data_IF_550362225852
#
_entry.id   IF_550362225852
#
_cell.length_a   1.000
_cell.length_b   1.000
_cell.length_c   1.000
_cell.angle_alpha   90.00
_cell.angle_beta   90.00
_cell.angle_gamma   90.00
#
_symmetry.space_group_name_H-M   'P 1'
#
loop_
_entity.id
_entity.type
_entity.pdbx_description
1 polymer ?
#
# COMPACT_ATOMS: atom_id res chain seq x y z
N UNK A 1 37.04 24.83 -26.54
CA UNK A 1 36.37 23.79 -25.79
C UNK A 1 35.37 23.89 -25.38
N UNK A 2 34.02 23.93 -26.37
CA UNK A 2 32.69 24.34 -25.65
C UNK A 2 32.24 23.25 -25.55
N UNK A 3 32.17 23.11 -23.74
CA UNK A 3 31.59 22.30 -23.43
C UNK A 3 30.37 22.50 -22.71
N UNK A 4 29.27 22.15 -24.05
CA UNK A 4 27.88 22.28 -23.74
C UNK A 4 27.65 20.76 -23.75
N UNK A 5 27.40 19.92 -22.21
CA UNK A 5 26.42 18.89 -22.33
C UNK A 5 25.98 18.34 -23.30
N UNK A 6 26.01 17.33 -24.04
CA UNK A 6 25.15 17.06 -25.70
C UNK A 6 23.74 17.19 -24.72
N UNK A 7 22.76 17.79 -25.55
CA UNK A 7 21.38 18.33 -25.21
C UNK A 7 20.20 16.69 -24.88
N UNK A 8 20.67 15.59 -25.33
CA UNK A 8 20.65 14.64 -25.06
C UNK A 8 20.78 13.77 -23.65
N UNK A 9 21.82 14.67 -22.97
CA UNK A 9 22.07 13.77 -21.49
C UNK A 9 21.22 15.03 -20.91
N UNK A 10 21.16 15.92 -20.88
CA UNK A 10 19.90 17.05 -19.97
C UNK A 10 18.70 16.40 -20.35
N UNK A 11 17.98 16.29 -21.36
CA UNK A 11 16.64 15.72 -21.71
C UNK A 11 16.68 14.01 -20.66
N UNK A 12 17.37 13.06 -20.79
CA UNK A 12 17.55 12.22 -20.17
C UNK A 12 17.95 12.08 -19.28
N UNK A 13 18.72 13.34 -18.27
CA UNK A 13 18.60 14.03 -16.65
C UNK A 13 17.51 13.98 -16.41
N UNK A 14 16.58 14.91 -17.26
CA UNK A 14 15.45 15.33 -16.50
C UNK A 14 13.65 14.10 -16.68
N UNK A 15 14.23 13.39 -17.80
CA UNK A 15 13.16 12.16 -17.82
C UNK A 15 13.94 11.20 -16.45
N UNK A 16 14.96 10.94 -16.12
CA UNK A 16 15.48 10.00 -15.25
C UNK A 16 14.71 10.57 -13.68
N UNK A 17 15.19 11.90 -13.42
CA UNK A 17 14.44 12.64 -12.48
C UNK A 17 13.51 12.28 -11.91
N UNK A 18 12.58 13.10 -13.21
CA UNK A 18 11.11 12.92 -13.10
C UNK A 18 10.39 11.80 -12.77
N UNK A 19 11.11 10.42 -13.04
CA UNK A 19 10.15 9.08 -13.50
C UNK A 19 11.06 8.86 -11.52
N UNK A 20 12.09 9.24 -11.07
CA UNK A 20 12.41 8.59 -9.86
C UNK A 20 11.37 9.41 -8.79
N UNK A 21 11.43 10.13 -8.69
CA UNK A 21 9.99 10.81 -8.50
C UNK A 21 8.73 10.83 -7.99
N UNK A 22 8.08 10.17 -9.26
CA UNK A 22 6.93 9.45 -9.12
C UNK A 22 7.48 8.48 -8.64
N UNK A 23 7.89 7.27 -9.42
CA UNK A 23 7.76 6.18 -8.45
C UNK A 23 8.45 5.64 -7.09
N UNK A 24 8.77 6.82 -6.31
CA UNK A 24 9.22 6.96 -5.31
C UNK A 24 8.15 7.62 -4.09
N UNK A 25 7.29 8.52 -4.77
CA UNK A 25 5.97 8.89 -4.12
C UNK A 25 4.99 7.37 -4.27
N UNK A 26 4.82 6.69 -5.20
CA UNK A 26 3.95 5.51 -5.24
C UNK A 26 4.50 4.69 -4.57
N UNK A 27 5.46 4.56 -4.21
CA UNK A 27 6.08 3.26 -3.33
C UNK A 27 5.89 3.52 -1.99
N UNK A 28 5.67 5.30 -1.53
CA UNK A 28 5.91 5.28 -0.26
C UNK A 28 4.23 5.44 -0.03
N UNK A 29 3.31 5.72 -0.73
CA UNK A 29 1.71 5.86 -0.41
C UNK A 29 1.61 4.00 -0.15
N UNK A 30 2.35 3.36 -0.86
CA UNK A 30 1.75 1.48 -0.85
C UNK A 30 2.40 1.04 0.32
N UNK A 31 4.13 1.66 0.83
CA UNK A 31 4.38 1.22 2.17
C UNK A 31 3.35 2.12 2.93
N UNK A 32 2.95 3.03 3.37
CA UNK A 32 1.62 3.33 4.17
C UNK A 32 0.76 2.65 4.33
N UNK A 33 -0.04 2.20 3.21
CA UNK A 33 -1.27 0.74 3.29
C UNK A 33 -0.80 -0.34 3.69
N UNK A 34 0.62 -0.68 3.60
CA UNK A 34 0.59 -2.26 4.15
C UNK A 34 1.28 -1.92 5.61
N UNK A 35 2.02 -0.79 6.13
CA UNK A 35 1.92 -0.21 7.17
C UNK A 35 0.88 -0.56 8.48
N UNK A 36 0.01 0.26 7.49
CA UNK A 36 -1.64 0.38 7.96
C UNK A 36 -2.27 -1.25 8.31
N UNK A 37 -2.74 -1.89 7.23
CA UNK A 37 -2.83 -2.77 7.56
C UNK A 37 -2.02 -3.93 8.69
N UNK A 38 -0.50 -4.28 8.32
CA UNK A 38 0.27 -4.34 9.55
C UNK A 38 -0.05 -4.17 10.85
N UNK A 39 -0.21 -2.35 11.41
CA UNK A 39 -0.84 -2.03 12.33
C UNK A 39 -2.29 -2.97 13.11
N UNK A 40 -3.22 -3.05 11.75
CA UNK A 40 -4.59 -3.56 12.57
C UNK A 40 -4.48 -5.06 12.41
N UNK A 41 -3.33 -5.54 11.81
CA UNK A 41 -3.19 -6.86 12.26
C UNK A 41 -2.90 -7.30 13.67
N UNK A 42 -1.87 -6.43 13.81
CA UNK A 42 -1.46 -6.27 15.20
C UNK A 42 -2.29 -5.93 16.33
N UNK A 43 -2.94 -5.32 16.22
CA UNK A 43 -4.11 -4.92 17.00
C UNK A 43 -5.32 -6.13 17.43
N UNK A 44 -5.46 -6.87 15.88
CA UNK A 44 -6.81 -7.46 16.24
C UNK A 44 -5.71 -9.03 17.08
N UNK A 45 -4.60 -9.15 16.50
CA UNK A 45 -3.80 -10.36 17.88
C UNK A 45 -4.04 -9.95 19.11
N UNK A 46 -3.44 -8.84 19.50
CA UNK A 46 -3.70 -8.33 20.94
C UNK A 46 -5.18 -9.00 21.37
N UNK A 47 -6.13 -8.05 20.68
CA UNK A 47 -7.57 -8.42 21.27
C UNK A 47 -7.42 -9.82 21.35
N UNK A 48 -7.49 -11.14 19.97
CA UNK A 48 -7.78 -11.95 19.97
C UNK A 48 -7.57 -12.84 21.22
N UNK A 49 -5.99 -12.09 21.85
CA UNK A 49 -5.25 -13.09 22.77
C UNK A 49 -6.21 -12.26 24.19
N UNK A 50 -6.72 -11.70 23.83
CA UNK A 50 -7.53 -10.98 25.38
C UNK A 50 -8.93 -12.09 24.95
N UNK A 51 -9.72 -11.99 24.07
CA UNK A 51 -10.78 -13.03 23.67
C UNK A 51 -10.31 -14.48 24.08
N UNK A 52 -9.28 -14.88 24.07
CA UNK A 52 -9.25 -16.39 24.26
C UNK A 52 -9.00 -16.24 26.14
N UNK A 53 -8.53 -15.12 27.02
CA UNK A 53 -8.60 -15.33 27.70
C UNK A 53 -9.41 -15.05 29.02
N UNK A 54 -10.57 -14.29 28.01
CA UNK A 54 -11.82 -14.10 28.62
C UNK A 54 -12.94 -15.41 28.30
N UNK A 55 -12.68 -16.11 27.26
CA UNK A 55 -12.97 -17.52 26.94
C UNK A 55 -13.16 -18.67 28.15
N UNK A 56 -11.43 -18.71 28.51
CA UNK A 56 -10.91 -19.11 29.58
C UNK A 56 -11.55 -18.97 30.66
N UNK A 57 -11.63 -18.17 31.16
CA UNK A 57 -11.99 -17.81 32.23
C UNK A 57 -13.44 -18.13 32.57
N UNK A 58 -14.24 -17.50 31.43
CA UNK A 58 -15.93 -18.12 31.74
C UNK A 58 -15.87 -19.27 31.74
N UNK A 59 -15.41 -20.25 30.79
CA UNK A 59 -15.43 -21.59 30.26
C UNK A 59 -14.96 -22.86 32.16
N UNK A 60 -13.74 -21.40 32.72
CA UNK A 60 -13.33 -22.01 34.18
C UNK A 60 -14.66 -22.09 35.39
N UNK A 61 -15.49 -20.27 34.98
CA UNK A 61 -16.39 -20.39 36.24
C UNK A 61 -17.84 -20.83 35.68
N UNK A 62 -17.67 -21.45 34.67
CA UNK A 62 -19.36 -22.10 34.65
C UNK A 62 -18.95 -23.81 34.64
N UNK A 63 -18.03 -24.13 34.64
CA UNK A 63 -17.66 -25.23 34.85
C UNK A 63 -17.36 -25.67 36.58
N UNK A 64 -16.91 -24.46 37.29
CA UNK A 64 -17.50 -24.71 38.86
C UNK A 64 -18.31 -24.24 39.38
N UNK A 65 -19.19 -23.50 38.89
CA UNK A 65 -20.51 -23.42 39.09
C UNK A 65 -21.47 -24.84 38.78
N UNK A 66 -21.42 -25.65 37.31
CA UNK A 66 -22.01 -26.59 37.16
C UNK A 66 -21.70 -27.60 38.58
N UNK A 67 -20.15 -27.87 38.85
CA UNK A 67 -19.92 -28.34 39.96
C UNK A 67 -20.58 -28.54 41.10
N UNK A 68 -20.80 -26.79 41.42
CA UNK A 68 -21.82 -26.78 42.98
C UNK A 68 -23.10 -27.14 42.60
N UNK A 69 -23.45 -26.71 41.62
CA UNK A 69 -24.95 -27.31 41.38
C UNK A 69 -25.18 -28.77 41.62
N UNK A 70 -24.09 -29.49 41.22
CA UNK A 70 -24.27 -31.22 41.31
C UNK A 70 -23.66 -31.82 42.83
N UNK A 71 -23.21 -31.10 43.67
CA UNK A 71 -22.96 -30.91 44.99
C UNK A 71 -24.04 -31.52 45.84
N UNK A 72 -24.51 -32.67 46.89
CA UNK A 72 -25.08 -32.94 48.13
C UNK A 72 -25.16 -31.17 48.51
N UNK A 73 -26.25 -30.58 48.89
CA UNK A 73 -26.44 -29.33 50.28
C UNK A 73 -25.45 -28.43 49.71
N UNK A 74 -25.64 -27.96 48.46
CA UNK A 74 -24.81 -26.69 48.21
C UNK A 74 -25.05 -25.76 49.32
N UNK A 75 -23.69 -24.75 49.84
CA UNK A 75 -24.06 -23.56 50.63
C UNK A 75 -24.77 -22.50 49.67
N UNK A 76 -25.96 -22.09 49.86
CA UNK A 76 -26.70 -21.29 49.25
C UNK A 76 -25.95 -19.94 49.05
N UNK A 77 -25.61 -19.66 49.75
CA UNK A 77 -24.29 -18.33 49.33
C UNK A 77 -23.09 -18.65 48.26
N UNK A 78 -22.85 -19.61 48.32
CA UNK A 78 -21.48 -20.22 47.59
C UNK A 78 -21.85 -20.42 46.07
N UNK A 79 -23.61 -21.01 46.27
CA UNK A 79 -23.75 -20.99 44.84
C UNK A 79 -24.36 -19.37 44.04
N UNK A 80 -24.72 -18.72 44.63
CA UNK A 80 -24.81 -17.43 44.55
C UNK A 80 -23.79 -16.65 44.08
N UNK A 81 -22.71 -16.57 45.14
CA UNK A 81 -21.48 -16.17 44.97
C UNK A 81 -20.53 -16.83 43.24
N UNK A 82 -21.05 -18.07 43.00
CA UNK A 82 -20.49 -18.69 41.80
C UNK A 82 -21.00 -17.85 40.68
N UNK A 83 -22.08 -17.99 40.89
CA UNK A 83 -23.25 -17.42 39.39
C UNK A 83 -23.23 -16.09 39.27
N UNK A 84 -22.86 -15.35 40.38
CA UNK A 84 -22.67 -13.85 39.99
C UNK A 84 -20.81 -13.60 39.50
N UNK A 85 -19.67 -14.71 39.67
CA UNK A 85 -18.83 -14.71 39.01
C UNK A 85 -18.75 -15.46 37.63
N UNK A 86 -19.47 -16.14 37.05
CA UNK A 86 -20.03 -16.69 35.85
C UNK A 86 -20.97 -15.59 35.31
N UNK A 87 -21.33 -15.00 35.48
CA UNK A 87 -21.99 -13.84 34.64
C UNK A 87 -21.18 -12.68 34.70
N UNK A 88 -20.52 -11.90 35.18
CA UNK A 88 -19.45 -11.43 34.84
C UNK A 88 -18.52 -11.69 34.17
N UNK A 89 -18.05 -12.60 34.25
CA UNK A 89 -16.84 -13.40 33.23
C UNK A 89 -17.83 -13.63 32.04
N UNK A 90 -19.30 -13.97 31.60
CA UNK A 90 -19.70 -13.93 30.49
C UNK A 90 -20.29 -12.72 29.62
N UNK A 91 -20.38 -11.59 30.47
CA UNK A 91 -20.19 -10.14 30.28
C UNK A 91 -19.03 -9.77 29.72
N UNK A 92 -17.83 -10.01 30.51
CA UNK A 92 -16.53 -9.64 29.65
C UNK A 92 -16.25 -10.69 28.75
N UNK A 93 -16.45 -11.57 28.47
CA UNK A 93 -16.37 -12.92 27.09
C UNK A 93 -17.10 -11.92 25.93
N UNK A 94 -18.50 -11.51 26.27
CA UNK A 94 -19.56 -10.79 25.26
C UNK A 94 -18.40 -9.27 24.75
N UNK A 95 -17.97 -8.72 25.81
CA UNK A 95 -17.32 -7.17 25.55
C UNK A 95 -16.06 -7.51 24.69
N UNK A 96 -15.29 -8.80 24.82
CA UNK A 96 -13.95 -9.20 24.05
C UNK A 96 -14.93 -9.22 22.53
N UNK A 97 -15.60 -10.33 22.53
CA UNK A 97 -16.13 -10.86 21.23
C UNK A 97 -16.70 -9.89 20.77
N UNK A 98 -16.91 -8.87 20.65
CA UNK A 98 -17.52 -7.45 20.20
C UNK A 98 -16.40 -6.45 19.96
N UNK A 99 -15.13 -6.44 20.65
CA UNK A 99 -14.52 -5.61 20.55
C UNK A 99 -13.13 -6.60 19.23
N UNK A 100 -13.72 -8.16 19.56
CA UNK A 100 -12.86 -8.71 18.37
C UNK A 100 -13.22 -8.48 17.07
N UNK A 101 -14.72 -8.30 17.17
CA UNK A 101 -15.38 -8.42 15.81
C UNK A 101 -15.19 -7.04 15.24
N UNK A 102 -15.09 -5.91 15.98
CA UNK A 102 -15.08 -4.73 15.12
C UNK A 102 -13.49 -4.54 14.70
N UNK A 103 -12.14 -4.92 15.31
CA UNK A 103 -10.96 -4.88 14.76
C UNK A 103 -10.86 -5.76 13.45
N UNK A 104 -11.67 -7.02 13.71
CA UNK A 104 -11.61 -7.96 12.54
C UNK A 104 -12.22 -6.77 10.96
N UNK A 105 -13.65 -6.56 11.66
CA UNK A 105 -14.11 -5.82 10.25
C UNK A 105 -12.97 -4.69 9.94
N UNK A 106 -12.48 -3.77 10.98
CA UNK A 106 -11.34 -2.52 10.54
C UNK A 106 -10.47 -3.46 9.50
N UNK A 107 -10.05 -4.81 9.99
CA UNK A 107 -8.69 -5.55 9.38
C UNK A 107 -9.60 -5.34 8.24
N UNK A 108 -10.44 -6.08 7.81
CA UNK A 108 -11.42 -6.57 6.57
C UNK A 108 -11.17 -4.84 5.57
N UNK A 109 -11.84 -4.02 6.08
CA UNK A 109 -11.64 -2.39 5.91
C UNK A 109 -10.34 -2.53 4.75
N UNK A 110 -9.25 -2.53 5.75
CA UNK A 110 -8.11 -2.17 5.37
C UNK A 110 -7.29 -2.86 4.05
N UNK A 111 -7.82 -4.24 4.55
CA UNK A 111 -6.84 -5.14 3.09
C UNK A 111 -7.68 -5.01 2.02
N UNK A 112 -9.19 -4.77 1.84
CA UNK A 112 -9.61 -4.19 0.65
C UNK A 112 -9.48 -2.91 0.30
N UNK A 113 -9.18 -2.08 1.38
CA UNK A 113 -8.35 -0.50 0.39
C UNK A 113 -6.82 -1.20 0.15
N UNK A 114 -6.53 -1.65 0.51
CA UNK A 114 -5.35 -2.20 0.63
C UNK A 114 -4.88 -3.24 -1.75
N UNK A 115 -6.06 -3.60 -1.32
CA UNK A 115 -6.12 -4.59 -2.88
C UNK A 115 -6.95 -3.74 -3.83
N UNK A 116 -7.39 -2.62 -3.47
CA UNK A 116 -8.21 -1.98 -4.79
C UNK A 116 -7.27 -0.52 -5.00
N UNK A 117 -6.16 -0.34 -3.72
CA UNK A 117 -5.24 0.47 -3.92
C UNK A 117 -4.37 0.24 -5.16
N UNK A 118 -3.61 -0.58 -4.45
CA UNK A 118 -2.63 -1.48 -5.43
C UNK A 118 -2.83 -1.72 -6.83
N UNK A 119 -4.03 -2.36 -6.92
CA UNK A 119 -4.27 -2.67 -8.75
C UNK A 119 -4.77 -1.21 -9.34
N UNK A 120 -4.98 0.26 -8.46
CA UNK A 120 -5.22 1.14 -9.42
C UNK A 120 -3.69 2.13 -9.30
N UNK A 121 -3.01 1.85 -8.61
CA UNK A 121 -2.03 2.82 -8.46
C UNK A 121 -0.95 1.78 -9.67
N UNK A 122 -0.64 0.42 -9.68
CA UNK A 122 0.37 0.15 -10.91
C UNK A 122 -0.12 0.17 -12.69
N UNK A 123 -1.71 0.63 -12.12
CA UNK A 123 -2.13 0.94 -13.66
C UNK A 123 -2.16 2.37 -14.07
N UNK A 124 -2.09 3.38 -12.88
CA UNK A 124 -1.97 5.10 -13.19
C UNK A 124 -0.41 4.69 -13.12
N UNK A 125 0.08 4.44 -12.79
CA UNK A 125 2.09 4.83 -12.83
C UNK A 125 2.19 3.90 -14.24
N UNK A 126 1.83 3.06 -14.54
CA UNK A 126 2.05 2.45 -16.45
C UNK A 126 1.35 3.40 -17.04
N UNK A 127 0.31 3.99 -16.91
CA UNK A 127 0.06 4.68 -18.03
C UNK A 127 0.35 6.32 -17.97
N UNK A 128 0.52 6.80 -16.60
CA UNK A 128 1.82 8.51 -16.72
C UNK A 128 3.27 7.85 -17.36
N UNK A 129 3.75 6.66 -17.03
CA UNK A 129 4.74 6.35 -17.55
C UNK A 129 4.87 6.23 -19.44
N UNK A 130 3.51 5.79 -19.45
CA UNK A 130 3.70 5.27 -21.29
C UNK A 130 3.44 6.84 -22.02
N UNK A 131 2.22 8.10 -21.08
CA UNK A 131 2.10 9.57 -21.83
C UNK A 131 3.55 9.93 -21.63
N UNK A 132 4.27 10.01 -20.45
CA UNK A 132 5.44 10.45 -20.70
C UNK A 132 6.70 10.03 -21.26
N UNK A 133 6.34 8.71 -21.22
CA UNK A 133 7.46 8.45 -22.78
C UNK A 133 7.17 8.43 -23.82
N UNK A 134 5.92 9.36 -24.42
CA UNK A 134 5.59 9.84 -25.30
C UNK A 134 5.67 10.97 -25.62
N UNK A 135 5.46 11.69 -24.56
CA UNK A 135 5.88 12.96 -24.65
C UNK A 135 7.56 13.31 -24.47
N UNK A 136 8.25 12.42 -24.07
CA UNK A 136 9.55 12.46 -24.49
C UNK A 136 10.14 12.06 -25.68
N UNK A 137 9.58 11.10 -26.43
CA UNK A 137 9.79 10.64 -27.74
C UNK A 137 9.26 11.98 -29.05
N UNK A 138 8.21 12.48 -28.61
CA UNK A 138 7.90 13.51 -29.53
C UNK A 138 8.75 14.82 -28.97
N UNK A 139 9.35 15.28 -28.14
CA UNK A 139 10.19 15.82 -27.76
C UNK A 139 11.79 16.00 -28.81
N UNK A 140 11.90 14.17 -28.72
CA UNK A 140 13.08 13.69 -29.41
C UNK A 140 13.58 14.30 -30.52
N UNK A 141 11.96 13.37 -31.23
CA UNK A 141 11.61 13.62 -32.53
C UNK A 141 11.84 14.68 -33.27
N UNK A 142 11.30 16.11 -32.64
CA UNK A 142 11.09 17.50 -32.91
C UNK A 142 12.83 18.47 -33.03
N UNK A 143 13.44 17.56 -31.81
CA UNK A 143 15.15 18.07 -31.86
C UNK A 143 15.68 17.08 -32.82
N UNK A 144 15.54 15.86 -33.08
CA UNK A 144 15.97 15.01 -34.56
C UNK A 144 15.78 15.79 -35.83
N UNK A 145 14.66 16.22 -35.72
CA UNK A 145 13.92 16.94 -36.91
C UNK A 145 14.86 18.32 -37.26
N UNK A 146 15.38 19.01 -36.44
CA UNK A 146 16.03 20.18 -36.30
C UNK A 146 17.43 19.90 -36.81
N UNK A 147 18.10 19.03 -36.29
CA UNK A 147 19.51 17.93 -36.81
C UNK A 147 19.33 17.55 -37.93
N UNK A 148 18.68 16.75 -38.28
CA UNK A 148 18.43 15.83 -40.03
C UNK A 148 18.96 17.04 -40.81
N UNK A 149 18.59 18.14 -41.32
CA UNK A 149 18.86 18.89 -42.27
C UNK A 149 20.35 19.61 -41.56
N UNK A 150 20.36 19.88 -40.60
CA UNK A 150 22.06 20.26 -40.73
C UNK A 150 22.59 19.09 -40.68
N UNK A 151 22.88 17.78 -40.27
CA UNK A 151 23.38 16.69 -40.34
C UNK A 151 23.89 16.59 -42.63
N UNK A 152 22.62 16.50 -43.08
CA UNK A 152 22.44 16.43 -44.38
C UNK A 152 22.97 17.64 -45.39
N UNK A 153 23.25 18.58 -44.70
CA UNK A 153 24.03 19.61 -45.50
C UNK A 153 25.64 19.49 -45.07
N UNK A 154 25.82 19.36 -43.74
CA UNK A 154 27.12 18.70 -43.30
C UNK A 154 27.92 17.60 -43.80
N UNK A 155 27.41 16.67 -43.87
CA UNK A 155 27.52 15.44 -45.27
C UNK A 155 27.38 16.10 -46.90
N UNK A 156 26.42 16.72 -47.26
CA UNK A 156 26.77 16.93 -49.01
C UNK A 156 28.17 18.37 -49.20
N UNK A 157 28.10 19.05 -47.83
CA UNK A 157 29.67 19.65 -47.80
C UNK A 157 30.97 18.65 -47.76
N UNK A 158 31.00 17.92 -46.85
CA UNK A 158 31.90 16.80 -47.03
C UNK A 158 32.22 15.86 -48.04
N UNK A 159 30.84 15.41 -48.90
CA UNK A 159 30.91 14.32 -49.58
C UNK A 159 31.41 15.28 -51.29
N UNK A 160 31.67 16.69 -50.97
CA UNK A 160 32.02 17.73 -52.25
C UNK A 160 31.08 17.88 -53.47
N UNK A 161 29.88 17.85 -52.97
CA UNK A 161 28.93 18.04 -54.03
C UNK A 161 28.47 19.31 -53.76
N UNK A 162 28.87 20.31 -54.20
CA UNK A 162 28.45 21.68 -54.29
C UNK A 162 26.91 21.71 -54.57
N UNK A 163 26.41 22.11 -53.37
CA UNK A 163 24.53 22.53 -53.05
C UNK A 163 24.63 23.58 -53.91
N UNK A 164 24.03 23.56 -55.39
CA UNK A 164 23.35 24.43 -56.07
C UNK A 164 22.27 24.30 -55.31
N UNK A 165 22.02 26.05 -55.33
CA UNK A 165 20.90 26.47 -54.83
C UNK A 165 19.51 26.38 -54.70
N UNK A 166 18.87 25.94 -54.14
CA UNK A 166 17.21 26.46 -53.75
C UNK A 166 16.78 27.32 -53.18
N UNK A 167 17.05 28.28 -54.54
CA UNK A 167 16.33 29.73 -54.35
C UNK A 167 15.09 29.90 -53.55
N UNK A 168 14.68 30.89 -52.61
CA UNK A 168 13.90 31.86 -51.98
C UNK A 168 12.53 31.31 -51.66
#
# INVERSE_FOLDING_TARGET
>A
KITCAPWDQVMMAEQREHDLLQFKEELSENLGLIGSVKLALQQRDKIKAHHGSAQIDFDSKAAALEHMRETDEPKLQKLEAASQASDDAAESLKQATAALDEVTARLIREIDRFKRSKAAAIHQLMRDFAVFNLEFARKLEAQWGHLGPKMEYTLSLLDGREVHDAGV
#
